data_IF_517027175965
#
_entry.id   IF_517027175965
#
_cell.length_a   1.000
_cell.length_b   1.000
_cell.length_c   1.000
_cell.angle_alpha   90.00
_cell.angle_beta   90.00
_cell.angle_gamma   90.00
#
_symmetry.space_group_name_H-M   'P 1'
#
loop_
_entity.id
_entity.type
_entity.pdbx_description
1 polymer ?
#
# COMPACT_ATOMS: atom_id res chain seq x y z
N UNK A 1 -8.39 25.72 11.23
CA UNK A 1 -7.28 26.04 11.43
C UNK A 1 -6.31 24.95 11.18
N UNK A 2 -6.09 24.48 10.05
CA UNK A 2 -5.27 22.93 9.47
C UNK A 2 -4.27 23.02 9.97
N UNK A 3 -4.28 21.82 10.09
CA UNK A 3 -2.73 21.21 10.92
C UNK A 3 -1.58 21.07 9.51
N UNK A 4 -0.79 22.05 9.24
CA UNK A 4 0.26 22.12 8.38
C UNK A 4 1.80 21.45 8.75
N UNK A 5 1.71 21.34 9.63
CA UNK A 5 2.82 20.57 10.48
C UNK A 5 2.82 18.85 10.77
N UNK A 6 3.81 18.08 10.34
CA UNK A 6 4.06 16.51 10.30
C UNK A 6 4.77 16.53 12.29
N UNK A 7 4.49 15.34 12.27
CA UNK A 7 4.82 14.76 13.88
C UNK A 7 6.11 13.72 13.28
N UNK A 8 7.50 14.08 13.34
CA UNK A 8 8.75 12.79 13.13
C UNK A 8 8.75 12.54 14.67
N UNK A 9 9.14 11.58 14.57
CA UNK A 9 10.16 10.60 15.89
C UNK A 9 11.23 10.71 15.21
N UNK A 10 12.28 11.30 16.66
CA UNK A 10 14.28 11.39 16.29
C UNK A 10 14.51 10.05 16.33
N UNK A 11 15.17 9.47 15.86
CA UNK A 11 16.09 8.11 15.49
C UNK A 11 16.98 7.93 16.41
N UNK A 12 17.45 9.40 17.02
CA UNK A 12 18.59 9.12 18.05
C UNK A 12 17.78 9.57 19.47
N UNK A 13 17.19 9.49 19.62
CA UNK A 13 16.21 9.91 20.78
C UNK A 13 15.04 9.66 21.31
N UNK A 14 14.40 9.41 20.07
CA UNK A 14 12.88 8.97 20.50
C UNK A 14 12.39 10.17 20.67
N UNK A 15 12.55 11.49 20.61
CA UNK A 15 11.83 12.70 20.89
C UNK A 15 10.98 12.61 19.45
N UNK A 16 9.64 12.83 19.47
CA UNK A 16 8.61 13.12 18.70
C UNK A 16 8.36 15.20 18.22
N UNK A 17 8.85 15.40 17.32
CA UNK A 17 8.92 16.57 16.97
C UNK A 17 7.97 16.96 16.19
N UNK A 18 7.14 18.58 16.25
CA UNK A 18 6.55 19.24 14.99
C UNK A 18 7.17 19.80 14.20
N UNK A 19 7.11 19.68 13.05
CA UNK A 19 7.94 20.11 11.81
C UNK A 19 6.65 20.81 10.76
N UNK A 20 7.05 21.94 10.52
CA UNK A 20 6.32 22.37 9.37
C UNK A 20 6.11 22.10 8.47
N UNK A 21 5.18 21.51 7.32
CA UNK A 21 5.15 20.96 5.86
C UNK A 21 6.06 21.63 5.16
N UNK A 22 6.52 22.61 4.70
CA UNK A 22 6.97 23.56 3.63
C UNK A 22 8.35 22.94 4.05
N UNK A 23 8.70 23.12 5.33
CA UNK A 23 10.22 23.06 6.15
C UNK A 23 10.94 21.14 6.29
N UNK A 24 10.10 20.35 5.88
CA UNK A 24 10.15 18.75 5.62
C UNK A 24 11.51 18.32 4.17
N UNK A 25 11.94 19.20 3.57
CA UNK A 25 12.71 19.38 2.67
C UNK A 25 14.49 19.87 2.99
N UNK A 26 14.00 20.88 4.50
CA UNK A 26 15.32 21.48 5.08
C UNK A 26 15.96 20.44 5.87
N UNK A 27 16.01 19.45 5.73
CA UNK A 27 16.83 18.78 7.32
C UNK A 27 16.16 19.28 7.85
N UNK A 28 14.96 19.22 8.80
CA UNK A 28 14.76 19.22 10.08
C UNK A 28 15.66 19.18 10.84
N UNK A 29 16.10 19.48 12.20
CA UNK A 29 16.61 19.33 13.11
C UNK A 29 15.76 19.28 14.59
N UNK A 30 16.41 17.96 15.14
CA UNK A 30 15.83 17.45 16.49
C UNK A 30 15.51 18.23 17.77
N UNK A 31 14.64 18.89 17.96
CA UNK A 31 14.60 20.11 18.95
C UNK A 31 15.45 19.62 20.20
N UNK A 32 15.79 18.95 20.74
CA UNK A 32 15.96 18.10 21.72
C UNK A 32 17.72 17.74 21.70
N UNK A 33 18.06 16.97 20.58
CA UNK A 33 19.30 16.22 20.80
C UNK A 33 20.10 17.05 19.21
N UNK A 34 19.39 17.49 18.28
CA UNK A 34 19.80 18.29 16.76
C UNK A 34 19.95 17.68 16.24
N UNK A 35 20.11 16.23 16.11
CA UNK A 35 19.98 14.92 14.78
C UNK A 35 18.88 15.54 13.77
N UNK A 36 19.69 15.27 12.64
CA UNK A 36 18.88 15.27 11.52
C UNK A 36 17.55 14.21 11.65
N UNK A 37 16.39 15.71 11.26
CA UNK A 37 15.11 14.69 11.39
C UNK A 37 14.98 13.85 9.92
N UNK A 38 14.65 12.16 9.77
CA UNK A 38 14.32 11.98 8.55
C UNK A 38 13.23 11.87 8.22
N UNK A 39 12.00 12.35 7.25
CA UNK A 39 10.89 12.50 7.35
C UNK A 39 10.46 11.14 6.30
N UNK A 40 9.50 9.75 6.93
CA UNK A 40 8.98 8.67 5.91
C UNK A 40 8.87 9.35 5.09
N UNK A 41 9.08 8.88 3.88
CA UNK A 41 8.88 8.99 2.16
C UNK A 41 8.57 7.66 1.70
N UNK A 42 7.64 8.19 0.43
CA UNK A 42 7.32 7.08 -0.31
C UNK A 42 7.56 7.11 -1.89
N UNK A 43 7.90 6.06 -2.82
CA UNK A 43 7.93 6.30 -4.20
C UNK A 43 6.23 6.39 -4.89
N UNK A 44 5.79 7.06 -5.67
CA UNK A 44 4.73 7.01 -5.79
C UNK A 44 5.27 7.16 -7.62
N UNK A 45 4.67 6.11 -8.14
CA UNK A 45 4.41 6.38 -9.64
C UNK A 45 3.38 7.25 -10.36
N UNK A 46 4.08 7.99 -11.40
CA UNK A 46 2.73 8.73 -11.78
C UNK A 46 2.10 8.33 -13.20
N UNK A 47 0.41 7.84 -13.15
CA UNK A 47 -0.66 7.11 -13.95
C UNK A 47 -0.27 7.60 -15.16
N UNK A 48 0.26 9.14 -15.14
CA UNK A 48 -0.09 9.80 -16.58
C UNK A 48 1.19 9.27 -17.55
N UNK A 49 2.59 9.17 -16.74
CA UNK A 49 3.99 9.51 -17.77
C UNK A 49 4.86 8.51 -17.13
N UNK A 50 4.57 7.90 -16.39
CA UNK A 50 5.49 6.18 -15.25
C UNK A 50 6.79 6.95 -14.76
N UNK A 51 6.76 8.03 -14.50
CA UNK A 51 7.93 8.05 -13.62
C UNK A 51 7.49 8.11 -12.05
N UNK A 52 8.63 7.80 -11.60
CA UNK A 52 8.86 7.71 -10.30
C UNK A 52 8.74 9.05 -9.23
N UNK A 53 8.03 9.16 -8.65
CA UNK A 53 7.93 10.48 -7.75
C UNK A 53 8.34 10.08 -6.30
N UNK A 54 9.77 10.70 -5.78
CA UNK A 54 9.66 10.90 -3.86
C UNK A 54 8.66 11.67 -2.91
N UNK A 55 7.72 11.41 -2.74
CA UNK A 55 6.66 12.36 -1.95
C UNK A 55 7.35 11.89 -0.18
N UNK A 56 7.26 12.80 0.47
CA UNK A 56 7.30 13.29 2.13
C UNK A 56 5.60 12.67 2.18
N UNK A 57 5.73 11.22 3.00
CA UNK A 57 4.16 10.46 3.44
C UNK A 57 2.96 11.43 4.27
N UNK A 58 3.94 12.59 4.68
CA UNK A 58 3.03 13.61 5.28
C UNK A 58 2.32 14.72 4.62
N UNK A 59 2.86 14.77 3.07
CA UNK A 59 2.35 15.36 2.33
C UNK A 59 1.37 14.38 1.07
N UNK A 60 1.13 13.70 1.56
CA UNK A 60 -0.21 12.48 0.98
C UNK A 60 -1.67 12.65 0.20
N UNK A 61 -1.87 13.69 1.54
CA UNK A 61 -3.38 14.38 1.53
C UNK A 61 -3.11 15.77 0.58
N UNK A 62 -2.36 16.24 0.80
CA UNK A 62 -2.20 17.28 -0.12
C UNK A 62 -2.00 16.96 -1.88
N UNK A 63 -2.26 17.92 -2.96
CA UNK A 63 -2.51 17.98 -4.25
C UNK A 63 -0.85 18.18 -4.72
N UNK A 64 -0.64 16.86 -4.74
CA UNK A 64 0.96 16.63 -5.11
C UNK A 64 0.72 16.13 -6.49
N UNK A 65 1.82 16.85 -7.32
CA UNK A 65 1.91 16.84 -9.04
C UNK A 65 3.55 16.11 -9.36
N UNK A 66 3.19 15.38 -10.09
CA UNK A 66 4.23 14.89 -10.76
C UNK A 66 5.39 16.30 -11.60
N UNK A 67 7.06 15.53 -11.21
CA UNK A 67 7.68 16.15 -11.38
C UNK A 67 8.22 16.49 -12.56
N UNK A 68 7.55 15.80 -13.58
CA UNK A 68 7.77 15.72 -15.25
C UNK A 68 6.55 16.10 -15.98
N UNK A 69 5.76 15.63 -15.32
CA UNK A 69 4.20 15.84 -16.48
C UNK A 69 3.31 17.17 -15.49
N UNK A 70 3.15 16.85 -14.51
CA UNK A 70 2.65 18.06 -13.78
C UNK A 70 1.58 17.62 -13.22
N UNK A 71 1.02 16.15 -14.10
CA UNK A 71 -0.41 15.34 -13.65
C UNK A 71 -0.24 15.20 -11.79
N UNK A 72 -1.77 15.57 -11.28
CA UNK A 72 -1.97 14.96 -9.93
C UNK A 72 -1.27 13.85 -9.39
N UNK A 73 -0.79 13.33 -8.60
CA UNK A 73 -0.38 12.17 -8.13
C UNK A 73 -1.39 11.91 -7.19
N UNK A 74 -1.58 10.82 -7.26
CA UNK A 74 -2.46 9.58 -6.42
C UNK A 74 -1.56 9.31 -5.57
N UNK A 75 -1.90 8.88 -4.11
CA UNK A 75 -1.24 8.65 -3.04
C UNK A 75 -1.55 7.47 -2.95
N UNK A 76 -0.87 6.71 -4.03
CA UNK A 76 -0.63 4.99 -3.75
C UNK A 76 0.74 4.94 -3.81
N UNK A 77 1.07 4.56 -2.26
CA UNK A 77 2.65 3.85 -2.90
C UNK A 77 3.11 2.98 -3.92
N UNK A 78 3.94 2.91 -4.19
CA UNK A 78 4.74 2.35 -5.40
C UNK A 78 5.22 0.79 -4.68
N UNK A 79 4.28 -0.23 -4.91
CA UNK A 79 4.63 -1.58 -4.35
C UNK A 79 5.09 -2.22 -5.79
N UNK A 80 5.83 -3.09 -5.74
CA UNK A 80 6.39 -3.74 -7.03
C UNK A 80 6.53 -5.08 -7.14
N UNK A 81 5.72 -5.31 -5.80
CA UNK A 81 5.70 -7.28 -5.74
C UNK A 81 4.94 -7.17 -4.48
N UNK A 82 4.26 -8.87 -4.53
CA UNK A 82 3.24 -8.35 -3.33
C UNK A 82 3.66 -8.44 -1.88
N UNK A 83 3.06 -8.14 -0.72
CA UNK A 83 3.35 -7.56 0.31
C UNK A 83 2.74 -8.52 1.78
N UNK A 84 3.47 -9.27 1.93
CA UNK A 84 2.79 -10.26 3.50
C UNK A 84 2.33 -9.29 4.52
N UNK A 85 0.64 -9.50 4.85
CA UNK A 85 -0.03 -8.80 5.15
C UNK A 85 -0.76 -9.68 6.78
N UNK A 86 -0.84 -9.60 7.38
CA UNK A 86 -0.85 -10.05 8.72
C UNK A 86 -1.89 -8.99 9.42
N UNK A 87 -2.88 -9.95 10.66
CA UNK A 87 -3.98 -9.67 11.39
C UNK A 87 -3.87 -8.78 12.00
N UNK A 88 -2.32 -7.71 12.58
CA UNK A 88 -2.09 -6.99 12.99
C UNK A 88 -2.34 -5.38 11.86
N UNK A 89 -1.51 -6.33 10.50
CA UNK A 89 -1.28 -5.18 10.10
C UNK A 89 -2.43 -4.63 8.86
N UNK A 90 -3.22 -6.11 8.60
CA UNK A 90 -4.77 -5.64 7.74
C UNK A 90 -5.26 -4.64 7.50
N UNK A 91 -5.50 -3.64 8.73
CA UNK A 91 -6.13 -2.07 8.85
C UNK A 91 -5.54 -1.37 8.46
N UNK A 92 -4.26 -1.50 8.81
CA UNK A 92 -3.60 -0.26 8.12
C UNK A 92 -3.14 -0.63 6.56
N UNK A 93 -2.56 -1.79 6.34
CA UNK A 93 -2.76 -2.09 5.17
C UNK A 93 -3.70 -2.42 4.00
N UNK A 94 -4.36 -2.71 4.75
CA UNK A 94 -5.88 -3.30 3.34
C UNK A 94 -6.78 -1.78 3.43
N UNK A 95 -7.59 -1.65 4.69
CA UNK A 95 -8.52 -0.97 4.83
C UNK A 95 -8.23 0.27 4.89
N UNK A 96 -7.16 0.98 5.30
CA UNK A 96 -6.96 2.36 5.29
C UNK A 96 -5.96 2.50 4.46
N UNK A 97 -5.86 1.74 3.39
CA UNK A 97 -4.85 1.64 2.30
C UNK A 97 -5.36 2.59 1.36
N UNK A 98 -4.82 4.08 0.68
CA UNK A 98 -5.52 5.00 -0.55
C UNK A 98 -6.11 4.55 -1.71
N UNK A 99 -5.57 3.38 -1.95
CA UNK A 99 -6.20 2.84 -3.09
C UNK A 99 -6.72 1.41 -3.35
N UNK A 100 -6.93 0.75 -4.39
CA UNK A 100 -7.08 -0.73 -4.62
C UNK A 100 -6.14 -1.63 -4.02
N UNK A 101 -7.13 -2.84 -3.34
CA UNK A 101 -5.69 -3.34 -2.47
C UNK A 101 -6.64 -5.07 -3.37
N UNK A 102 -5.76 -5.86 -3.68
CA UNK A 102 -5.66 -7.18 -4.21
C UNK A 102 -5.02 -8.30 -3.14
N UNK A 103 -5.48 -8.53 -2.22
CA UNK A 103 -5.48 -9.80 -1.27
C UNK A 103 -5.61 -10.84 -1.71
N UNK A 104 -4.38 -12.06 -1.69
CA UNK A 104 -4.37 -13.60 -1.99
C UNK A 104 -4.55 -14.16 -0.56
N UNK A 105 -5.55 -14.58 -0.13
CA UNK A 105 -5.65 -15.93 1.20
C UNK A 105 -5.24 -16.77 0.82
N UNK A 106 -4.11 -17.42 1.43
CA UNK A 106 -2.98 -19.21 1.09
C UNK A 106 -3.08 -19.63 2.37
N UNK A 107 -2.55 -21.13 2.14
CA UNK A 107 -2.08 -21.49 2.99
C UNK A 107 -0.94 -22.20 2.40
N UNK A 108 0.22 -22.32 3.25
CA UNK A 108 1.29 -22.89 2.75
C UNK A 108 1.64 -24.21 2.31
N UNK A 109 0.31 -25.17 2.42
CA UNK A 109 -0.09 -26.66 2.29
C UNK A 109 -1.13 -26.35 0.49
N UNK A 110 -1.20 -24.91 0.31
CA UNK A 110 -2.15 -24.80 -0.72
C UNK A 110 -1.18 -25.33 -2.18
N UNK A 111 -1.75 -26.40 -2.91
CA UNK A 111 -0.41 -26.44 -3.95
C UNK A 111 -0.98 -25.48 -5.16
N UNK A 112 -2.51 -24.94 -5.08
CA UNK A 112 -3.01 -24.10 -6.19
C UNK A 112 -2.70 -22.31 -5.87
N UNK A 113 -2.35 -22.63 -4.69
CA UNK A 113 -1.70 -20.81 -4.63
C UNK A 113 -0.31 -20.91 -5.23
N UNK A 114 0.59 -22.01 -5.02
CA UNK A 114 1.58 -21.56 -5.63
C UNK A 114 1.50 -21.18 -7.31
N UNK A 115 0.89 -21.68 -7.88
CA UNK A 115 0.66 -21.41 -9.30
C UNK A 115 -0.04 -20.08 -9.24
N UNK A 116 -0.68 -19.63 -8.06
CA UNK A 116 -1.13 -17.90 -8.35
C UNK A 116 0.36 -16.62 -8.39
N UNK A 117 0.84 -17.32 -7.41
CA UNK A 117 2.27 -16.89 -6.95
C UNK A 117 3.20 -15.73 -8.49
N UNK A 118 3.35 -16.34 -9.07
CA UNK A 118 4.10 -15.73 -10.69
C UNK A 118 3.18 -14.78 -11.30
N UNK A 119 1.65 -14.78 -11.18
CA UNK A 119 0.58 -14.27 -11.56
C UNK A 119 0.67 -12.93 -10.66
N UNK A 120 0.46 -13.45 -9.55
CA UNK A 120 0.68 -12.01 -8.38
C UNK A 120 1.71 -10.93 -8.47
N UNK A 121 3.02 -12.12 -8.87
CA UNK A 121 3.98 -11.06 -9.23
C UNK A 121 4.00 -10.41 -10.02
N UNK A 122 3.27 -10.79 -11.48
CA UNK A 122 3.37 -10.00 -12.88
C UNK A 122 2.08 -8.98 -12.15
N UNK A 123 1.34 -8.97 -11.89
CA UNK A 123 0.26 -8.02 -11.53
C UNK A 123 0.32 -6.96 -10.45
N UNK A 124 1.65 -7.13 -9.31
CA UNK A 124 2.05 -6.19 -8.60
C UNK A 124 3.36 -5.25 -9.43
N UNK A 125 4.11 -5.82 -10.42
CA UNK A 125 4.88 -5.01 -11.25
C UNK A 125 4.15 -4.28 -12.46
N UNK A 126 3.61 -4.96 -12.70
CA UNK A 126 2.54 -4.18 -14.23
C UNK A 126 1.95 -2.81 -13.70
N UNK A 127 1.04 -3.27 -12.15
CA UNK A 127 0.18 -2.28 -12.00
C UNK A 127 0.82 -1.32 -10.74
N UNK A 128 1.86 -1.70 -10.30
CA UNK A 128 3.13 -0.61 -9.18
C UNK A 128 2.63 0.77 -9.21
N UNK A 129 2.41 1.16 -7.90
CA UNK A 129 1.45 2.74 -8.10
C UNK A 129 -0.01 2.64 -8.47
N UNK A 130 -0.60 1.64 -8.86
CA UNK A 130 -2.14 1.59 -9.29
C UNK A 130 -2.83 0.82 -8.21
N UNK A 131 -2.04 -0.20 -7.80
CA UNK A 131 -2.94 -1.17 -6.83
C UNK A 131 -1.69 -1.49 -6.05
N UNK A 132 -2.23 -2.13 -4.74
CA UNK A 132 -1.36 -3.32 -3.99
C UNK A 132 -2.15 -4.51 -3.96
N UNK A 133 -0.45 -5.42 -4.05
CA UNK A 133 -1.04 -6.99 -4.19
C UNK A 133 -0.33 -7.00 -2.77
N UNK A 134 -1.47 -7.74 -2.19
CA UNK A 134 -1.14 -8.48 -0.53
C UNK A 134 -1.62 -10.26 -0.51
N UNK A 135 -1.14 -10.34 0.16
CA UNK A 135 -0.85 -12.27 0.85
C UNK A 135 -1.36 -12.19 1.88
N UNK A 136 -1.71 -13.09 2.79
CA UNK A 136 -2.06 -13.54 3.77
C UNK A 136 -1.91 -14.60 4.37
N UNK A 137 -0.85 -15.80 4.89
CA UNK A 137 -0.88 -16.76 5.01
C UNK A 137 -2.39 -17.25 6.19
N UNK A 138 -3.48 -18.07 5.82
CA UNK A 138 -4.50 -17.83 7.14
C UNK A 138 -4.28 -18.82 8.32
N UNK A 139 -3.46 -19.59 8.05
CA UNK A 139 -3.20 -20.38 9.01
C UNK A 139 -2.57 -19.46 10.40
N UNK A 140 -1.99 -18.59 10.07
CA UNK A 140 -1.49 -17.57 10.83
C UNK A 140 -2.07 -16.41 10.96
N UNK A 141 -3.46 -16.25 10.53
CA UNK A 141 -4.22 -15.42 10.00
C UNK A 141 -5.85 -15.19 10.55
N UNK A 142 -5.77 -16.21 11.73
CA UNK A 142 -7.59 -16.78 11.33
C UNK A 142 -8.06 -15.66 11.87
N UNK A 143 -8.17 -14.08 12.73
CA UNK A 143 -9.17 -12.92 12.64
C UNK A 143 -9.82 -12.90 11.44
N UNK A 144 -8.76 -12.13 10.63
CA UNK A 144 -9.20 -11.43 9.31
C UNK A 144 -9.08 -12.93 8.68
N UNK A 145 -9.46 -14.09 8.55
CA UNK A 145 -9.58 -15.39 7.59
C UNK A 145 -11.34 -15.49 8.09
N UNK A 146 -11.57 -15.61 9.26
CA UNK A 146 -12.43 -15.65 9.66
C UNK A 146 -13.58 -14.59 9.35
N UNK A 147 -13.25 -13.30 9.66
CA UNK A 147 -13.72 -11.72 9.26
C UNK A 147 -14.58 -12.06 7.81
N UNK A 148 -13.81 -12.63 7.00
CA UNK A 148 -13.92 -12.84 5.59
C UNK A 148 -14.35 -13.68 4.83
N UNK A 149 -14.84 -14.79 6.11
CA UNK A 149 -15.47 -16.06 5.46
C UNK A 149 -14.85 -17.11 4.77
N UNK A 150 -13.17 -16.79 4.77
CA UNK A 150 -12.08 -17.76 4.11
C UNK A 150 -12.08 -18.93 4.31
N UNK A 151 -13.02 -20.02 3.39
CA UNK A 151 -13.24 -21.23 3.76
C UNK A 151 -12.27 -22.37 2.43
N UNK A 152 -11.73 -21.71 1.89
CA UNK A 152 -10.99 -22.81 0.86
C UNK A 152 -9.79 -21.54 0.57
N UNK A 153 -8.53 -22.19 0.03
CA UNK A 153 -7.30 -21.58 -0.44
C UNK A 153 -7.28 -22.05 -2.47
N UNK A 154 -6.74 -21.27 -2.83
CA UNK A 154 -6.78 -19.94 -2.72
C UNK A 154 -8.26 -18.69 -2.68
N UNK A 155 -8.12 -17.92 -1.80
CA UNK A 155 -9.31 -16.94 -2.13
C UNK A 155 -8.47 -15.87 -2.34
N UNK A 156 -8.95 -14.98 -3.47
CA UNK A 156 -8.71 -13.92 -3.76
C UNK A 156 -9.76 -12.77 -3.76
N UNK A 157 -9.56 -11.24 -2.34
CA UNK A 157 -10.48 -10.59 -2.06
C UNK A 157 -9.70 -8.88 -2.89
N UNK A 158 -10.87 -8.17 -3.68
CA UNK A 158 -10.65 -6.82 -4.30
C UNK A 158 -11.26 -5.81 -3.27
N UNK A 159 -10.55 -5.16 -2.64
CA UNK A 159 -10.78 -3.92 -1.38
C UNK A 159 -10.53 -2.81 -2.31
N UNK A 160 -11.01 -1.65 -1.77
CA UNK A 160 -11.22 -0.26 -2.73
C UNK A 160 -11.81 0.30 -1.54
N UNK A 161 -10.93 1.84 -0.74
CA UNK A 161 -11.14 2.51 0.11
C UNK A 161 -11.79 1.61 1.54
N UNK A 162 -11.55 0.64 2.20
CA UNK A 162 -11.56 -0.02 3.17
C UNK A 162 -12.58 -1.07 2.98
N UNK A 163 -13.50 -1.06 1.70
CA UNK A 163 -14.72 -2.11 1.43
C UNK A 163 -14.16 -3.46 0.78
N UNK A 164 -14.82 -4.33 0.78
CA UNK A 164 -14.92 -5.53 -0.40
C UNK A 164 -15.34 -4.99 -1.30
N UNK A 165 -15.05 -5.10 -2.61
CA UNK A 165 -15.89 -5.12 -3.66
C UNK A 165 -16.04 -6.32 -4.37
N UNK A 166 -14.93 -7.09 -4.52
CA UNK A 166 -15.11 -8.80 -5.34
C UNK A 166 -14.74 -9.49 -4.54
N UNK A 167 -15.43 -10.78 -4.54
CA UNK A 167 -14.29 -12.57 -3.73
C UNK A 167 -14.14 -13.25 -5.33
N UNK A 168 -12.90 -13.68 -5.42
CA UNK A 168 -12.55 -14.66 -6.10
C UNK A 168 -12.25 -16.20 -5.65
N UNK A 169 -12.67 -17.12 -5.93
CA UNK A 169 -12.19 -18.66 -5.56
C UNK A 169 -11.58 -19.17 -6.33
N UNK A 170 -10.70 -20.14 -5.83
CA UNK A 170 -9.83 -20.96 -6.06
C UNK A 170 -8.72 -20.05 -7.34
N UNK A 171 -8.42 -21.10 -8.19
CA UNK A 171 -7.19 -20.32 -9.26
C UNK A 171 -7.91 -19.63 -10.79
N UNK A 172 -7.66 -18.59 -10.52
CA UNK A 172 -7.92 -17.89 -11.58
C UNK A 172 -7.34 -17.32 -12.31
N UNK A 173 -7.56 -16.89 -14.04
CA UNK A 173 -6.80 -16.73 -14.53
C UNK A 173 -6.18 -15.20 -14.58
N UNK A 174 -4.69 -14.61 -15.02
CA UNK A 174 -4.08 -13.29 -14.98
C UNK A 174 -5.25 -12.33 -15.71
N UNK A 175 -6.29 -12.53 -16.56
CA UNK A 175 -7.04 -12.04 -17.74
C UNK A 175 -8.49 -11.88 -16.53
N UNK A 176 -8.91 -12.68 -16.30
CA UNK A 176 -10.18 -12.87 -15.13
C UNK A 176 -9.92 -11.60 -13.80
N UNK A 177 -8.41 -11.95 -13.28
CA UNK A 177 -8.24 -10.78 -12.16
C UNK A 177 -7.99 -9.55 -12.93
N UNK A 178 -7.58 -9.03 -13.64
CA UNK A 178 -7.72 -7.86 -14.68
C UNK A 178 -8.49 -7.22 -15.20
N UNK A 179 -10.15 -7.96 -15.45
CA UNK A 179 -11.03 -7.69 -15.66
C UNK A 179 -11.64 -6.71 -14.39
N UNK A 180 -11.53 -7.86 -13.09
CA UNK A 180 -12.15 -7.58 -11.61
C UNK A 180 -11.35 -5.95 -11.42
N UNK A 181 -9.40 -5.68 -12.07
CA UNK A 181 -9.20 -4.79 -11.74
C UNK A 181 -9.30 -3.27 -12.25
N UNK A 182 -10.36 -3.51 -13.65
CA UNK A 182 -10.71 -2.41 -14.28
C UNK A 182 -11.89 -1.76 -13.80
N UNK A 183 -12.64 -2.16 -12.94
CA UNK A 183 -13.77 -2.32 -12.66
C UNK A 183 -13.60 -1.12 -11.16
N UNK A 184 -12.35 -1.05 -10.49
CA UNK A 184 -11.51 -0.43 -9.45
C UNK A 184 -10.29 0.97 -9.66
N UNK A 185 -10.04 0.66 -10.95
CA UNK A 185 -8.95 1.57 -11.74
C UNK A 185 -9.51 2.82 -12.11
#
# INVERSE_FOLDING_TARGET
MTQDSAIIGCSSCGTKNRVPKDRLKDNPLCGKCKAILEPETLLIKCSECGVKNRLFKALLEDESKCGKCHAPLHAIPYYNHPTLITDRTFNQEVLAFPGPVLMEYYSPMCAYCKTLDPILDQLASEYAGRIKVGKMNIDQNPLTASQYDIMSTPTMILFKNGEQINKLLGTVSKQEIENHLRNVL
#
